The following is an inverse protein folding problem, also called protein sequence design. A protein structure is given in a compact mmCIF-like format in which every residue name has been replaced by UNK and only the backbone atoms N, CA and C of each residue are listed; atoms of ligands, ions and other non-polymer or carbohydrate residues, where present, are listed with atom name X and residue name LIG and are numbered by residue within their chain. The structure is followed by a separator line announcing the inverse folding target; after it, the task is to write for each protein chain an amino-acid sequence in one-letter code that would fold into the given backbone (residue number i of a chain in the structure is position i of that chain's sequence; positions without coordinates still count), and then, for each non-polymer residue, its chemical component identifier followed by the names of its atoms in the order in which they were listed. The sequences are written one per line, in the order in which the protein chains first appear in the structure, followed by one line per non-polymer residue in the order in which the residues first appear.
data_IF_303716849745
#
_entry.id   IF_303716849745
#
_cell.length_a   1.000
_cell.length_b   1.000
_cell.length_c   1.000
_cell.angle_alpha   90.00
_cell.angle_beta   90.00
_cell.angle_gamma   90.00
#
_symmetry.space_group_name_H-M   'P 1'
#
loop_
_entity.id
_entity.type
_entity.pdbx_description
1 polymer ?
#
# COMPACT_ATOMS: atom_id res chain seq x y z
N UNK A 1 -18.59 -8.89 0.75
CA UNK A 1 -17.64 -9.33 1.57
C UNK A 1 -16.24 -9.60 0.65
N UNK A 2 -15.89 -8.65 -0.32
CA UNK A 2 -14.42 -8.46 -1.29
C UNK A 2 -13.67 -7.96 -0.40
N UNK A 3 -13.90 -7.04 0.37
CA UNK A 3 -12.78 -5.84 0.58
C UNK A 3 -12.11 -6.45 1.87
N UNK A 4 -12.33 -7.04 2.60
CA UNK A 4 -11.35 -7.25 4.07
C UNK A 4 -9.97 -8.45 3.50
N UNK A 5 -10.04 -9.23 2.42
CA UNK A 5 -9.24 -9.67 2.43
C UNK A 5 -7.99 -9.12 1.44
N UNK A 6 -8.67 -8.45 0.12
CA UNK A 6 -7.63 -7.46 -0.44
C UNK A 6 -6.91 -6.50 0.54
N UNK A 7 -7.37 -5.74 1.27
CA UNK A 7 -7.15 -4.92 2.44
C UNK A 7 -6.03 -5.42 3.13
N UNK A 8 -6.05 -7.04 4.09
CA UNK A 8 -5.07 -7.91 4.44
C UNK A 8 -4.21 -8.24 3.94
N UNK A 9 -4.51 -8.54 2.55
CA UNK A 9 -3.05 -9.48 1.46
C UNK A 9 -2.23 -7.55 0.84
N UNK A 10 -2.59 -6.67 1.23
CA UNK A 10 -2.25 -5.24 0.46
C UNK A 10 -1.31 -4.74 1.75
N UNK A 11 -2.05 -4.81 3.40
CA UNK A 11 -1.50 -4.99 4.22
C UNK A 11 0.00 -5.59 4.64
N UNK A 12 0.10 -6.64 4.03
CA UNK A 12 1.47 -8.01 4.67
C UNK A 12 2.13 -7.69 3.33
N UNK A 13 1.56 -7.12 2.69
CA UNK A 13 2.94 -7.02 1.04
C UNK A 13 3.15 -5.75 1.37
N UNK A 14 2.76 -4.89 2.27
CA UNK A 14 3.52 -3.16 2.80
C UNK A 14 4.42 -4.22 3.65
N UNK A 15 4.15 -4.33 4.92
CA UNK A 15 4.80 -5.14 5.72
C UNK A 15 6.33 -6.04 5.53
N UNK A 16 5.84 -6.86 4.48
CA UNK A 16 7.44 -7.16 3.48
C UNK A 16 7.91 -6.00 3.23
N UNK A 17 7.33 -5.01 2.41
CA UNK A 17 8.46 -4.34 1.76
C UNK A 17 9.02 -3.22 2.89
N UNK A 18 8.34 -3.06 3.91
CA UNK A 18 9.20 -2.57 4.91
C UNK A 18 9.99 -3.70 5.98
N UNK A 19 9.69 -4.56 6.18
CA UNK A 19 11.00 -5.90 6.28
C UNK A 19 12.23 -6.07 5.61
N UNK A 20 11.75 -5.99 4.16
CA UNK A 20 12.97 -5.38 3.12
C UNK A 20 13.76 -4.21 3.60
N UNK A 21 13.12 -3.18 3.62
CA UNK A 21 13.88 -1.87 3.52
C UNK A 21 14.92 -2.19 4.59
N UNK A 22 14.44 -2.42 6.11
CA UNK A 22 14.78 -2.93 7.20
C UNK A 22 16.15 -3.93 7.10
N UNK A 23 16.07 -4.98 6.40
CA UNK A 23 17.35 -5.98 5.81
C UNK A 23 18.30 -5.49 5.37
N UNK A 24 17.91 -4.69 4.41
CA UNK A 24 19.15 -4.26 3.18
C UNK A 24 19.71 -3.08 4.08
N UNK A 25 18.77 -2.56 5.15
CA UNK A 25 19.85 -1.07 5.40
C UNK A 25 20.94 -1.59 6.32
N UNK A 26 20.43 -2.73 6.86
CA UNK A 26 21.59 -3.34 8.06
C UNK A 26 23.11 -3.99 6.98
N UNK A 27 22.62 -4.74 5.50
CA UNK A 27 23.95 -5.10 4.66
C UNK A 27 24.54 -4.01 4.05
N UNK A 28 23.31 -2.70 3.83
CA UNK A 28 23.90 -1.46 2.98
C UNK A 28 25.22 -0.90 4.20
N UNK A 29 24.95 -0.84 5.52
CA UNK A 29 25.73 -0.40 6.03
C UNK A 29 26.75 -1.57 6.92
N UNK A 30 26.82 -2.66 6.42
CA UNK A 30 27.85 -3.59 6.51
C UNK A 30 29.13 -3.42 5.66
N UNK A 31 28.37 -3.46 4.69
CA UNK A 31 28.76 -3.01 3.36
C UNK A 31 29.82 -1.76 2.92
N UNK A 32 29.19 -0.76 3.77
CA UNK A 32 29.70 0.96 3.61
C UNK A 32 30.94 0.30 4.54
N UNK A 33 30.61 -0.15 5.69
CA UNK A 33 32.16 -0.08 6.72
C UNK A 33 33.02 -1.10 5.96
N UNK A 34 33.16 -2.05 5.24
CA UNK A 34 33.78 -3.00 4.46
C UNK A 34 34.21 -2.66 3.03
N UNK A 35 33.94 -1.51 2.79
CA UNK A 35 34.41 -0.92 1.49
C UNK A 35 33.61 -1.66 0.01
N UNK A 36 32.49 -2.35 0.51
CA UNK A 36 32.13 -3.21 -0.55
C UNK A 36 31.16 -2.11 -1.59
N UNK A 37 31.33 -1.59 -2.20
CA UNK A 37 30.95 -0.57 -2.83
C UNK A 37 29.35 -1.26 -3.66
N UNK A 38 29.65 -2.51 -4.34
CA UNK A 38 29.16 -3.14 -5.60
C UNK A 38 28.02 -3.37 -4.32
N UNK A 39 28.11 -3.97 -3.52
CA UNK A 39 27.04 -4.85 -2.37
C UNK A 39 25.68 -3.73 -1.50
N UNK A 40 26.69 -2.71 -1.29
CA UNK A 40 26.18 -1.05 -1.07
C UNK A 40 25.12 -1.07 -1.92
N UNK A 41 25.47 -0.73 -3.07
CA UNK A 41 24.54 -0.07 -4.22
C UNK A 41 23.52 -1.33 -4.76
N UNK A 42 23.78 -2.37 -4.94
CA UNK A 42 22.33 -3.68 -4.74
C UNK A 42 21.89 -3.33 -3.82
N UNK A 43 22.05 -3.03 -2.56
CA UNK A 43 21.28 -3.12 -0.85
C UNK A 43 20.63 -1.43 -1.08
N UNK A 44 21.14 -0.46 -1.57
CA UNK A 44 20.56 0.82 -1.73
C UNK A 44 19.01 0.64 -3.26
N UNK A 45 19.66 0.21 -3.85
CA UNK A 45 18.36 -0.36 -5.28
C UNK A 45 17.21 -0.95 -4.59
N UNK A 46 17.77 -2.01 -4.15
CA UNK A 46 16.63 -2.85 -3.33
C UNK A 46 15.58 -2.34 -2.43
N UNK A 47 16.21 -1.02 -1.57
CA UNK A 47 15.64 -0.23 -0.41
C UNK A 47 14.96 0.67 -1.41
N UNK A 48 15.46 1.20 -2.12
CA UNK A 48 14.81 2.38 -3.30
C UNK A 48 13.41 1.68 -3.95
N UNK A 49 13.07 0.27 -4.38
CA UNK A 49 12.51 -0.09 -4.76
C UNK A 49 11.05 -0.80 -3.93
N UNK A 50 11.85 -1.11 -2.39
CA UNK A 50 10.79 -1.49 -1.55
C UNK A 50 9.91 0.31 -1.40
N UNK A 51 10.49 1.14 -1.49
CA UNK A 51 10.13 2.48 -1.07
C UNK A 51 8.88 3.02 -1.73
N UNK A 52 9.57 2.66 -2.91
CA UNK A 52 8.45 3.30 -4.39
C UNK A 52 7.09 2.17 -3.94
N UNK A 53 7.30 1.22 -4.05
CA UNK A 53 6.34 0.17 -3.65
C UNK A 53 5.37 0.34 -2.07
N UNK A 54 5.55 0.70 -1.17
CA UNK A 54 5.27 1.75 0.11
C UNK A 54 4.46 2.68 -0.27
N UNK A 55 5.05 3.74 -1.35
CA UNK A 55 4.22 4.63 -1.86
C UNK A 55 3.25 4.89 -2.11
N UNK A 56 2.97 3.50 -3.31
CA UNK A 56 1.83 3.15 -4.09
C UNK A 56 0.77 2.75 -3.03
N UNK A 57 1.27 1.09 -1.96
CA UNK A 57 0.73 1.37 -1.08
C UNK A 57 -0.47 2.14 -0.46
N UNK A 58 0.10 3.50 0.04
CA UNK A 58 -0.03 4.34 0.57
C UNK A 58 -0.80 5.31 0.03
N UNK A 59 -0.42 5.62 -1.31
CA UNK A 59 -1.63 6.19 -2.23
C UNK A 59 -2.77 5.21 -2.60
N UNK A 60 -2.81 3.93 -2.33
CA UNK A 60 -4.11 3.04 -2.84
C UNK A 60 -5.16 2.78 -1.76
N UNK A 61 -3.83 3.37 -0.22
CA UNK A 61 -4.78 3.61 0.79
C UNK A 61 -5.62 4.46 1.28
N UNK A 62 -4.95 5.96 1.05
CA UNK A 62 -5.50 6.93 0.85
C UNK A 62 -6.64 7.13 -0.54
N UNK A 63 -7.07 6.61 -1.42
CA UNK A 63 -7.81 6.37 -2.22
C UNK A 63 -8.82 5.86 -1.85
N UNK A 64 -9.12 4.61 -1.16
CA UNK A 64 -9.74 3.92 -0.45
C UNK A 64 -10.66 4.60 0.48
N UNK A 65 -9.80 5.41 1.51
CA UNK A 65 -9.96 5.77 2.52
C UNK A 65 -11.07 7.78 2.12
N UNK A 66 -10.60 7.69 0.83
CA UNK A 66 -11.53 9.26 0.08
C UNK A 66 -12.65 8.14 -0.40
N UNK A 67 -12.56 7.03 -1.12
CA UNK A 67 -14.17 6.35 -1.71
C UNK A 67 -15.03 6.06 -0.43
N UNK A 68 -15.08 5.62 0.80
CA UNK A 68 -15.32 5.16 2.11
C UNK A 68 -15.51 6.41 2.97
N UNK A 69 -14.89 7.43 2.58
CA UNK A 69 -15.31 8.79 3.59
C UNK A 69 -17.04 9.22 3.25
N UNK A 70 -17.47 9.23 2.25
CA UNK A 70 -19.52 9.41 2.56
C UNK A 70 -19.97 8.28 2.83
N UNK A 71 -19.74 7.57 2.91
CA UNK A 71 -20.50 6.24 3.49
C UNK A 71 -20.69 6.66 4.87
N UNK A 72 -19.62 6.84 6.02
CA UNK A 72 -19.45 7.12 7.40
C UNK A 72 -19.99 8.56 7.42
N UNK A 73 -20.76 9.42 7.07
CA UNK A 73 -21.62 10.47 6.89
C UNK A 73 -22.61 10.49 6.15
N UNK A 74 -23.28 9.35 5.09
CA UNK A 74 -24.21 9.54 4.80
C UNK A 74 -25.38 8.94 5.83
N UNK A 75 -26.27 9.87 5.79
CA UNK A 75 -27.65 9.29 6.23
C UNK A 75 -28.12 7.93 5.72
N UNK A 76 -28.56 6.96 6.14
CA UNK A 76 -29.25 5.99 5.75
C UNK A 76 -30.10 5.91 4.21
N UNK A 77 -30.80 7.29 3.92
CA UNK A 77 -31.45 7.47 3.37
C UNK A 77 -30.41 8.03 1.92
N UNK A 78 -29.02 8.35 2.02
CA UNK A 78 -28.41 8.99 1.29
C UNK A 78 -27.39 7.97 0.74
N UNK A 79 -27.32 6.63 1.39
CA UNK A 79 -26.56 5.63 1.19
C UNK A 79 -27.69 4.91 0.43
N UNK A 80 -28.71 4.34 0.78
CA UNK A 80 -29.68 3.94 -0.81
C UNK A 80 -29.63 4.51 -1.96
N UNK A 81 -29.65 6.11 -1.75
CA UNK A 81 -29.98 7.02 -2.99
C UNK A 81 -28.55 6.51 -4.24
N UNK A 82 -27.36 6.55 -3.57
CA UNK A 82 -25.80 6.43 -3.74
C UNK A 82 -26.07 4.87 -4.15
N UNK A 83 -26.37 3.83 -3.59
CA UNK A 83 -26.34 2.38 -3.82
C UNK A 83 -27.40 2.16 -5.47
N UNK A 84 -28.51 3.08 -5.38
CA UNK A 84 -29.57 3.25 -6.65
C UNK A 84 -28.43 3.53 -7.71
N UNK A 85 -28.14 4.63 -7.53
CA UNK A 85 -27.51 6.08 -8.75
C UNK A 85 -26.01 4.59 -9.55
N UNK A 86 -25.13 4.18 -8.28
CA UNK A 86 -23.81 3.55 -8.67
C UNK A 86 -23.61 2.12 -8.95
N UNK A 87 -24.64 1.61 -8.26
CA UNK A 87 -24.65 -0.17 -8.14
C UNK A 87 -25.97 -0.89 -8.97
N UNK A 88 -27.07 -0.34 -9.81
CA UNK A 88 -27.69 -0.48 -10.19
C UNK A 88 -27.48 -0.61 -11.82
N UNK A 89 -26.69 0.82 -12.42
CA UNK A 89 -25.57 0.75 -13.93
C UNK A 89 -24.85 -0.25 -13.90
N UNK A 90 -23.84 -1.08 -13.13
CA UNK A 90 -23.06 -1.73 -13.55
C UNK A 90 -23.33 -3.58 -13.21
N UNK A 91 -25.01 -3.61 -13.44
CA UNK A 91 -26.00 -5.21 -13.83
C UNK A 91 -26.10 -4.82 -15.12
N UNK A 92 -25.92 -4.01 -16.02
CA UNK A 92 -26.23 -4.05 -17.51
C UNK A 92 -24.87 -4.33 -18.49
#
# INVERSE_FOLDING_TARGET
MIDDKVLVKRRNAAKLEMIVIEEYSKILSKSLISGDLEQADKAYARMQQASARLEDYKAEKREFLRMVQPVKYMSPATAQEFQRRFLVDAAY
#
